data_IF_276682959059
#
_entry.id   IF_276682959059
#
_cell.length_a   1.000
_cell.length_b   1.000
_cell.length_c   1.000
_cell.angle_alpha   90.00
_cell.angle_beta   90.00
_cell.angle_gamma   90.00
#
_symmetry.space_group_name_H-M   'P 1'
#
loop_
_entity.id
_entity.type
_entity.pdbx_description
1 polymer ?
#
# COMPACT_ATOMS: atom_id res chain seq x y z
N UNK A 1 19.36 -1.83 -4.49
CA UNK A 1 17.91 -1.60 -4.01
C UNK A 1 16.90 -2.23 -3.92
N UNK A 2 16.07 -3.06 -3.62
CA UNK A 2 14.92 -4.01 -3.73
C UNK A 2 14.00 -2.81 -4.11
N UNK A 3 13.00 -3.73 -5.41
CA UNK A 3 11.61 -2.83 -5.46
C UNK A 3 10.72 -3.08 -4.94
N UNK A 4 9.57 -3.19 -4.81
CA UNK A 4 8.23 -3.62 -5.22
C UNK A 4 7.08 -3.07 -5.31
N UNK A 5 5.86 -3.61 -5.87
CA UNK A 5 5.02 -2.98 -6.05
C UNK A 5 3.59 -3.44 -5.73
N UNK A 6 2.97 -2.66 -5.03
CA UNK A 6 1.94 -3.11 -4.08
C UNK A 6 0.62 -2.82 -4.75
N UNK A 7 -0.50 -3.63 -5.48
CA UNK A 7 -1.43 -3.39 -5.77
C UNK A 7 -2.79 -3.48 -4.82
N UNK A 8 -3.76 -3.13 -4.52
CA UNK A 8 -4.43 -2.66 -3.07
C UNK A 8 -3.85 -1.71 -2.12
N UNK A 9 -2.87 -1.31 -2.20
CA UNK A 9 -2.27 -0.54 -1.42
C UNK A 9 -2.95 0.31 -0.15
N UNK A 10 -3.81 0.78 -0.80
CA UNK A 10 -5.03 1.27 0.43
C UNK A 10 -5.80 0.66 1.05
N UNK A 11 -5.67 -0.50 0.64
CA UNK A 11 -6.76 -1.45 2.00
C UNK A 11 -5.72 -1.94 3.12
N UNK A 12 -6.11 -2.72 4.26
CA UNK A 12 -5.87 -2.67 5.56
C UNK A 12 -3.88 -3.34 5.21
N UNK A 13 -4.14 -4.87 4.11
CA UNK A 13 -3.36 -5.62 3.99
C UNK A 13 -2.38 -5.09 3.45
N UNK A 14 -2.65 -4.09 2.56
CA UNK A 14 -1.60 -3.46 1.61
C UNK A 14 -0.79 -2.33 2.13
N UNK A 15 -1.37 -1.96 3.60
CA UNK A 15 -0.78 -0.88 4.02
C UNK A 15 0.10 -1.46 5.25
N UNK A 16 -0.23 -2.55 5.89
CA UNK A 16 0.94 -3.64 6.91
C UNK A 16 2.00 -3.84 5.73
N UNK A 17 1.81 -4.49 4.61
CA UNK A 17 2.70 -5.11 3.32
C UNK A 17 3.85 -3.56 3.40
N UNK A 18 3.03 -3.03 3.16
CA UNK A 18 3.91 -1.73 3.08
C UNK A 18 4.81 -1.28 3.85
N UNK A 19 4.50 -1.09 5.05
CA UNK A 19 5.18 -0.85 6.27
C UNK A 19 6.02 -1.76 6.08
N UNK A 20 5.84 -2.80 6.61
CA UNK A 20 6.89 -3.97 6.72
C UNK A 20 8.06 -4.24 5.42
N UNK A 21 7.86 -3.87 4.26
CA UNK A 21 8.83 -3.67 3.32
C UNK A 21 9.79 -2.29 2.96
N UNK A 22 8.85 -1.20 3.38
CA UNK A 22 9.44 -0.27 3.73
C UNK A 22 10.76 -0.61 4.87
N UNK A 23 10.08 -0.85 6.14
CA UNK A 23 11.39 -1.31 7.42
C UNK A 23 12.42 -2.50 6.48
N UNK A 24 12.28 -3.33 5.82
CA UNK A 24 13.36 -4.16 5.42
C UNK A 24 14.22 -3.47 4.19
N UNK A 25 14.48 -2.06 4.08
CA UNK A 25 14.53 -1.25 2.91
C UNK A 25 14.36 -1.65 1.52
N UNK A 26 13.03 -2.04 1.34
CA UNK A 26 12.77 -1.77 0.25
C UNK A 26 12.15 -0.67 -0.65
N UNK A 27 12.01 -0.16 -1.70
CA UNK A 27 11.43 1.19 -2.48
C UNK A 27 10.21 0.58 -2.62
N UNK A 28 9.06 0.85 -2.23
CA UNK A 28 7.80 0.50 -2.22
C UNK A 28 7.07 1.51 -3.15
N UNK A 29 6.37 0.76 -4.36
CA UNK A 29 5.81 1.46 -5.07
C UNK A 29 4.17 1.21 -4.89
N UNK A 30 2.96 2.57 -4.71
CA UNK A 30 1.48 1.53 -4.47
C UNK A 30 0.82 1.86 -6.01
N UNK A 31 0.17 0.96 -6.08
CA UNK A 31 -0.95 1.42 -7.37
C UNK A 31 -2.52 1.60 -6.40
N UNK A 32 -2.53 2.79 -6.98
CA UNK A 32 -3.74 3.66 -6.55
C UNK A 32 -5.28 3.85 -7.66
N UNK A 33 -6.29 2.92 -7.59
CA UNK A 33 -7.56 2.93 -8.44
C UNK A 33 -7.90 4.81 -8.74
N UNK A 34 -7.85 5.41 -9.69
CA UNK A 34 -8.52 6.60 -9.91
C UNK A 34 -9.78 6.78 -9.51
N UNK A 35 -10.84 5.66 -9.29
CA UNK A 35 -12.10 5.90 -8.73
C UNK A 35 -11.92 5.72 -6.82
N UNK A 36 -10.81 5.38 -6.64
CA UNK A 36 -10.66 5.24 -4.88
C UNK A 36 -11.25 6.05 -4.54
N UNK A 37 -12.66 6.43 -3.90
CA UNK A 37 -12.87 7.75 -3.27
C UNK A 37 -12.32 7.27 -1.72
N UNK A 38 -12.06 8.11 -0.62
CA UNK A 38 -11.78 7.84 0.83
C UNK A 38 -12.61 7.74 1.75
N UNK A 39 -13.17 6.67 1.49
CA UNK A 39 -15.02 6.45 2.02
C UNK A 39 -14.10 5.64 2.76
N UNK A 40 -13.11 5.92 4.15
CA UNK A 40 -12.82 4.87 5.36
C UNK A 40 -14.06 5.20 6.37
N UNK A 41 -15.47 4.74 6.03
CA UNK A 41 -16.30 4.37 6.98
C UNK A 41 -15.79 3.25 7.79
N UNK A 42 -15.52 3.28 9.06
CA UNK A 42 -15.06 2.12 9.75
C UNK A 42 -16.70 1.83 10.58
N UNK A 43 -16.94 1.10 10.51
CA UNK A 43 -18.20 0.65 11.39
C UNK A 43 -17.14 0.33 13.05
#
# INVERSE_FOLDING_TARGET
MKKALITGVTGQDGSYLAELLLEKGYQVHGLVRRSSSFNRQRL
#
